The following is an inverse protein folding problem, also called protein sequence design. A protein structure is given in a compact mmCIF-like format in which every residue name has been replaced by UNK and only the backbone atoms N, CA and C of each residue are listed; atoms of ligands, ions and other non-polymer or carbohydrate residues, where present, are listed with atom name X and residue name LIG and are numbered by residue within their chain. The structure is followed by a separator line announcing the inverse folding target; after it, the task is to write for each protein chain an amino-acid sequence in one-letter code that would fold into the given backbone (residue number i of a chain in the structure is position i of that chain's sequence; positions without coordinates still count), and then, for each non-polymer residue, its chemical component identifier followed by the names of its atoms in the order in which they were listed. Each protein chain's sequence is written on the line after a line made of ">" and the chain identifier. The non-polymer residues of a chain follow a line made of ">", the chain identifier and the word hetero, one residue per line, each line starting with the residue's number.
data_IF_402688306683
#
_entry.id   IF_402688306683
#
_cell.length_a   1.000
_cell.length_b   1.000
_cell.length_c   1.000
_cell.angle_alpha   90.00
_cell.angle_beta   90.00
_cell.angle_gamma   90.00
#
_symmetry.space_group_name_H-M   'P 1'
#
loop_
_entity.id
_entity.type
_entity.pdbx_description
1 polymer ?
#
# COMPACT_ATOMS: atom_id res chain seq x y z
N UNK A 1 -42.30 45.01 36.09
CA UNK A 1 -41.46 43.14 35.80
C UNK A 1 -40.51 43.24 34.55
N UNK A 2 -39.20 42.87 35.30
CA UNK A 2 -37.66 42.96 34.86
C UNK A 2 -37.24 42.39 33.79
N UNK A 3 -37.09 42.48 32.60
CA UNK A 3 -37.05 41.72 31.99
C UNK A 3 -35.08 41.25 31.22
N UNK A 4 -34.59 42.15 32.08
CA UNK A 4 -32.94 41.69 32.41
C UNK A 4 -32.64 40.38 32.21
N UNK A 5 -32.96 39.76 33.48
CA UNK A 5 -32.84 38.22 33.68
C UNK A 5 -32.64 37.65 32.38
N UNK A 6 -33.99 37.26 31.90
CA UNK A 6 -34.54 36.43 30.58
C UNK A 6 -33.59 37.15 29.47
N UNK A 7 -33.33 37.73 29.16
CA UNK A 7 -32.07 38.52 28.56
C UNK A 7 -30.82 38.38 28.94
N UNK A 8 -30.22 38.15 29.66
CA UNK A 8 -29.11 37.33 29.72
C UNK A 8 -28.99 36.18 29.83
N UNK A 9 -30.38 35.54 30.55
CA UNK A 9 -30.17 33.91 30.02
C UNK A 9 -30.30 33.72 28.84
N UNK A 10 -30.84 34.46 27.71
CA UNK A 10 -30.60 34.13 26.26
C UNK A 10 -29.09 34.05 25.84
N UNK A 11 -28.51 35.35 26.29
CA UNK A 11 -26.90 35.62 25.27
C UNK A 11 -26.04 34.56 26.50
N UNK A 12 -26.27 33.71 27.23
CA UNK A 12 -25.70 33.02 28.34
C UNK A 12 -25.64 31.54 27.36
N UNK A 13 -27.10 31.30 26.77
CA UNK A 13 -27.42 29.93 26.48
C UNK A 13 -26.61 29.85 24.94
N UNK A 14 -27.26 31.52 23.90
CA UNK A 14 -26.54 31.80 22.75
C UNK A 14 -24.47 31.65 22.75
N UNK A 15 -24.44 32.12 23.89
CA UNK A 15 -23.01 31.74 23.64
C UNK A 15 -22.41 30.27 24.35
N UNK A 16 -23.08 29.43 24.76
CA UNK A 16 -23.03 28.56 25.20
C UNK A 16 -23.36 27.49 24.18
N UNK A 17 -23.95 27.50 22.69
CA UNK A 17 -24.71 26.77 21.70
C UNK A 17 -23.46 27.00 20.77
N UNK A 18 -22.86 28.44 20.46
CA UNK A 18 -22.13 28.78 19.81
C UNK A 18 -20.80 27.97 20.16
N UNK A 19 -20.30 28.57 21.03
CA UNK A 19 -19.32 27.24 21.70
C UNK A 19 -18.94 25.99 21.73
N UNK A 20 -19.96 25.23 21.84
CA UNK A 20 -20.49 24.01 21.56
C UNK A 20 -20.07 23.24 20.16
N UNK A 21 -20.86 24.40 19.16
CA UNK A 21 -20.18 23.92 17.52
C UNK A 21 -19.15 24.28 17.59
N UNK A 22 -18.52 24.75 18.38
CA UNK A 22 -17.27 25.46 17.61
C UNK A 22 -15.99 24.53 18.58
N UNK A 23 -16.01 23.81 19.29
CA UNK A 23 -15.29 22.81 19.81
C UNK A 23 -15.70 20.86 19.28
N UNK A 24 -16.84 21.11 18.64
CA UNK A 24 -17.62 20.31 17.84
C UNK A 24 -16.68 20.04 17.12
N UNK A 25 -16.36 21.05 16.17
CA UNK A 25 -15.81 21.06 14.49
C UNK A 25 -14.52 21.06 15.34
N UNK A 26 -13.93 21.40 16.26
CA UNK A 26 -11.85 21.15 16.34
C UNK A 26 -12.57 19.90 16.85
N UNK A 27 -13.10 18.70 17.05
CA UNK A 27 -13.05 17.28 16.99
C UNK A 27 -12.95 16.60 16.08
N UNK A 28 -13.48 17.42 15.37
CA UNK A 28 -14.00 16.43 13.97
C UNK A 28 -12.38 16.56 12.89
N UNK A 29 -11.99 17.84 13.31
CA UNK A 29 -10.63 18.01 12.83
C UNK A 29 -9.59 17.31 13.48
N UNK A 30 -9.66 17.17 14.92
CA UNK A 30 -8.98 16.35 15.47
C UNK A 30 -9.02 14.96 15.38
N UNK A 31 -10.34 14.12 14.87
CA UNK A 31 -10.32 12.97 14.81
C UNK A 31 -9.95 12.85 13.12
N UNK A 32 -9.70 13.51 12.38
CA UNK A 32 -9.41 13.48 10.98
C UNK A 32 -7.69 13.49 11.08
N UNK A 33 -7.40 14.01 11.64
CA UNK A 33 -5.64 14.12 12.33
C UNK A 33 -5.36 13.34 12.57
N UNK A 34 -5.91 12.13 13.56
CA UNK A 34 -5.13 11.05 14.26
C UNK A 34 -5.58 9.71 12.86
N UNK A 35 -6.42 9.94 12.04
CA UNK A 35 -6.39 8.93 10.87
C UNK A 35 -5.26 9.07 10.01
N UNK A 36 -5.01 10.03 9.52
CA UNK A 36 -3.77 10.18 8.83
C UNK A 36 -2.37 9.38 9.32
N UNK A 37 -1.88 9.51 10.12
CA UNK A 37 -0.61 9.19 10.91
C UNK A 37 -0.84 7.65 10.77
N UNK A 38 -2.20 7.08 11.03
CA UNK A 38 -2.25 5.33 11.49
C UNK A 38 -2.44 5.11 9.72
N UNK A 39 -2.86 6.04 8.28
CA UNK A 39 -2.93 5.43 7.27
C UNK A 39 -1.03 5.77 6.93
N UNK A 40 -0.39 6.60 7.62
CA UNK A 40 0.80 7.16 6.95
C UNK A 40 1.90 5.60 8.09
N UNK A 41 1.60 4.93 9.24
CA UNK A 41 2.31 4.24 9.22
C UNK A 41 2.24 2.72 8.42
N UNK A 42 1.22 2.24 8.21
CA UNK A 42 0.63 1.43 7.56
C UNK A 42 1.42 1.48 5.51
N UNK A 43 1.01 3.02 5.03
CA UNK A 43 1.74 2.65 3.76
C UNK A 43 3.29 2.41 3.98
N UNK A 44 4.07 3.04 4.91
CA UNK A 44 5.58 2.80 5.45
C UNK A 44 5.64 1.25 5.96
N UNK A 45 4.89 0.50 6.28
CA UNK A 45 5.31 -0.78 6.78
C UNK A 45 5.45 -1.76 5.03
N UNK A 46 4.32 -0.86 4.16
CA UNK A 46 4.01 -1.87 3.12
C UNK A 46 5.04 -1.25 2.24
N UNK A 47 5.78 -0.44 2.58
CA UNK A 47 6.91 0.55 1.35
C UNK A 47 7.99 -0.61 2.59
N UNK A 48 8.28 -0.67 3.30
CA UNK A 48 9.23 -1.73 3.87
C UNK A 48 9.19 -3.03 3.46
N UNK A 49 8.30 -3.87 3.30
CA UNK A 49 7.98 -5.24 2.92
C UNK A 49 8.83 -5.11 1.23
N UNK A 50 7.95 -4.16 0.19
CA UNK A 50 8.31 -4.14 -0.89
C UNK A 50 9.68 -3.54 -0.73
N UNK A 51 10.07 -3.03 -0.86
CA UNK A 51 11.90 -3.20 -0.45
C UNK A 51 12.18 -3.78 0.26
N UNK A 52 12.54 -4.78 0.79
CA UNK A 52 12.46 -6.20 1.25
C UNK A 52 12.19 -7.20 0.82
N UNK A 53 11.10 -7.59 -0.73
CA UNK A 53 11.19 -8.21 -1.00
C UNK A 53 11.52 -7.83 -2.42
N UNK A 54 11.73 -6.73 -2.69
CA UNK A 54 12.32 -6.41 -4.22
C UNK A 54 14.01 -6.69 -4.12
N UNK A 55 14.61 -6.52 -2.59
CA UNK A 55 16.23 -6.76 -2.13
C UNK A 55 15.85 -8.19 -2.34
N UNK A 56 14.83 -9.43 -1.85
CA UNK A 56 15.46 -10.54 -2.00
C UNK A 56 15.29 -10.86 -3.17
N UNK A 57 14.49 -10.76 -4.07
CA UNK A 57 14.20 -11.13 -5.46
C UNK A 57 15.40 -10.93 -6.42
N UNK A 58 16.08 -9.46 -6.40
CA UNK A 58 16.99 -9.01 -6.63
C UNK A 58 17.99 -10.21 -6.16
N UNK A 59 18.67 -10.06 -4.85
CA UNK A 59 19.49 -11.60 -4.70
C UNK A 59 19.14 -12.86 -4.91
N UNK A 60 17.88 -13.11 -5.00
CA UNK A 60 17.66 -14.80 -5.71
C UNK A 60 18.01 -14.81 -7.65
N UNK A 61 18.00 -13.25 -8.55
CA UNK A 61 17.94 -13.08 -9.52
C UNK A 61 19.56 -13.00 -9.76
N UNK A 62 20.24 -12.47 -8.90
CA UNK A 62 21.23 -12.22 -9.19
C UNK A 62 22.14 -13.43 -9.77
N UNK A 63 22.93 -12.85 -10.96
CA UNK A 63 23.62 -14.29 -11.93
C UNK A 63 24.48 -15.12 -11.15
N UNK A 64 25.12 -14.27 -10.33
CA UNK A 64 26.13 -14.93 -9.21
C UNK A 64 25.32 -16.15 -8.49
N UNK A 65 24.02 -15.73 -8.04
CA UNK A 65 23.43 -16.87 -6.45
C UNK A 65 22.73 -17.75 -7.59
N UNK A 66 22.11 -17.63 -8.86
CA UNK A 66 21.54 -18.13 -9.52
C UNK A 66 22.75 -19.42 -10.32
N UNK A 67 24.07 -18.78 -10.31
CA UNK A 67 25.40 -19.73 -10.69
C UNK A 67 25.99 -20.73 -9.59
N UNK A 68 25.11 -20.18 -8.22
CA UNK A 68 25.92 -21.07 -7.24
C UNK A 68 24.70 -22.12 -7.16
N UNK A 69 23.37 -21.77 -6.99
CA UNK A 69 22.24 -22.72 -7.23
C UNK A 69 22.52 -23.46 -8.27
N UNK A 70 22.93 -23.07 -9.22
CA UNK A 70 23.41 -24.78 -10.34
C UNK A 70 24.44 -25.59 -9.79
N UNK A 71 25.44 -25.12 -8.74
CA UNK A 71 26.54 -26.13 -8.47
C UNK A 71 25.69 -26.97 -7.06
N UNK A 72 25.07 -26.88 -6.79
CA UNK A 72 24.55 -27.41 -5.02
C UNK A 72 23.61 -29.19 -5.91
N UNK A 73 24.06 -29.96 -5.73
CA UNK A 73 23.82 -31.71 -5.85
C UNK A 73 22.51 -31.43 -6.46
N UNK A 74 21.53 -31.01 -5.33
CA UNK A 74 20.22 -31.05 -5.56
C UNK A 74 19.70 -30.30 -6.81
N UNK A 75 20.42 -29.82 -7.31
CA UNK A 75 19.58 -29.03 -8.69
C UNK A 75 20.52 -29.48 -9.88
N UNK A 76 20.76 -30.67 -9.49
CA UNK A 76 22.30 -31.43 -10.79
C UNK A 76 21.22 -32.33 -11.84
N UNK A 77 19.87 -32.38 -11.25
CA UNK A 77 18.80 -33.00 -12.76
C UNK A 77 18.33 -31.20 -13.67
N UNK A 78 18.49 -30.46 -13.06
CA UNK A 78 18.38 -29.33 -14.49
C UNK A 78 19.01 -29.36 -15.61
N UNK A 79 18.86 -29.94 -16.40
CA UNK A 79 19.81 -30.19 -17.31
C UNK A 79 19.73 -28.36 -18.45
N UNK A 80 20.72 -27.67 -18.92
CA UNK A 80 20.86 -26.50 -19.44
C UNK A 80 19.99 -26.97 -20.97
N UNK A 81 18.84 -26.08 -20.91
CA UNK A 81 18.29 -26.15 -22.30
C UNK A 81 18.96 -26.31 -23.53
N UNK A 82 18.84 -26.74 -24.79
CA UNK A 82 19.48 -26.90 -26.00
C UNK A 82 18.69 -25.75 -26.80
N UNK A 83 20.05 -25.22 -27.23
CA UNK A 83 19.54 -23.89 -27.85
C UNK A 83 18.26 -23.52 -29.04
N UNK A 84 18.08 -24.47 -29.54
CA UNK A 84 16.86 -24.76 -30.30
C UNK A 84 15.57 -24.98 -29.32
N UNK A 85 15.16 -25.20 -28.07
CA UNK A 85 14.17 -24.67 -27.07
C UNK A 85 13.46 -23.41 -26.60
N UNK A 86 14.70 -22.68 -26.68
CA UNK A 86 14.86 -21.42 -26.11
C UNK A 86 13.63 -20.13 -27.05
N UNK A 87 12.76 -20.03 -26.60
CA UNK A 87 11.60 -19.33 -27.01
C UNK A 87 12.12 -17.74 -26.61
N UNK A 88 12.11 -17.39 -27.11
CA UNK A 88 12.76 -16.23 -27.12
C UNK A 88 11.58 -14.83 -27.20
N UNK A 89 11.26 -14.33 -26.21
CA UNK A 89 9.71 -13.32 -27.06
C UNK A 89 10.21 -11.90 -27.06
N UNK A 90 9.82 -11.42 -27.71
CA UNK A 90 10.49 -9.86 -27.92
C UNK A 90 9.57 -9.30 -26.88
N UNK A 91 10.53 -8.30 -26.49
CA UNK A 91 10.11 -7.61 -25.24
C UNK A 91 8.82 -6.67 -25.84
N UNK A 92 7.61 -6.75 -25.57
CA UNK A 92 6.73 -5.74 -25.98
C UNK A 92 5.42 -6.75 -26.13
N UNK A 93 5.32 -7.99 -26.39
CA UNK A 93 3.97 -8.80 -26.46
C UNK A 93 3.51 -9.23 -25.21
N UNK A 94 2.51 -8.32 -24.62
CA UNK A 94 1.25 -9.53 -23.42
C UNK A 94 0.80 -10.53 -24.20
N UNK A 95 1.00 -11.86 -23.40
CA UNK A 95 0.29 -12.68 -24.32
C UNK A 95 -1.03 -12.82 -23.76
N UNK A 96 -1.62 -12.39 -24.78
CA UNK A 96 -3.34 -12.86 -24.76
C UNK A 96 -3.35 -14.39 -24.22
N UNK A 97 -3.80 -14.45 -23.50
CA UNK A 97 -4.24 -15.54 -23.11
C UNK A 97 -5.26 -16.71 -24.20
N UNK A 98 -4.85 -17.85 -24.84
CA UNK A 98 -6.38 -18.62 -25.27
C UNK A 98 -6.29 -18.85 -26.77
N UNK A 99 -6.17 -20.45 -27.61
CA UNK A 99 -7.54 -21.07 -27.80
C UNK A 99 -7.35 -21.29 -29.12
N UNK A 100 -7.11 -22.61 -29.44
CA UNK A 100 -7.81 -23.16 -30.27
C UNK A 100 -7.44 -23.29 -32.04
N UNK A 101 -7.25 -25.02 -32.73
CA UNK A 101 -7.31 -24.91 -33.46
C UNK A 101 -6.06 -25.77 -34.27
N UNK A 102 -5.72 -26.97 -34.34
CA UNK A 102 -6.51 -27.91 -34.93
C UNK A 102 -6.31 -27.93 -36.88
N UNK A 103 -4.48 -28.16 -37.17
CA UNK A 103 -4.71 -29.67 -37.95
C UNK A 103 -3.42 -29.66 -38.14
#
# INVERSE_FOLDING_TARGET
>A
MNAIPLKIFFCITFAAIVLYIYIDKQNDLTELRLEIPALEKEVKRLQEHNTKLKYEINQFESPIHLMELAHKPEFGHLRYPYTDKIITLPQGVIPEEQSAGSK
#
